data_IF_198482890728
#
_entry.id   IF_198482890728
#
_cell.length_a   1.000
_cell.length_b   1.000
_cell.length_c   1.000
_cell.angle_alpha   90.00
_cell.angle_beta   90.00
_cell.angle_gamma   90.00
#
_symmetry.space_group_name_H-M   'P 1'
#
loop_
_entity.id
_entity.type
_entity.pdbx_description
1 polymer ?
#
# COMPACT_ATOMS: atom_id res chain seq x y z
N UNK A 1 -15.47 -21.38 -12.81
CA UNK A 1 -14.99 -20.37 -12.20
C UNK A 1 -13.78 -20.40 -11.83
N UNK A 2 -13.00 -19.27 -11.52
CA UNK A 2 -11.94 -18.85 -11.68
C UNK A 2 -11.41 -19.27 -10.56
N UNK A 3 -10.06 -19.73 -9.84
CA UNK A 3 -9.31 -20.31 -9.02
C UNK A 3 -9.38 -19.02 -8.20
N UNK A 4 -9.77 -19.31 -6.76
CA UNK A 4 -9.61 -18.34 -5.45
C UNK A 4 -8.87 -17.51 -5.68
N UNK A 5 -8.61 -16.30 -5.38
CA UNK A 5 -6.87 -15.68 -5.62
C UNK A 5 -6.57 -16.12 -4.30
N UNK A 6 -5.21 -16.54 -4.10
CA UNK A 6 -4.41 -17.13 -3.11
C UNK A 6 -4.53 -15.99 -1.97
N UNK A 7 -3.99 -14.97 -2.30
CA UNK A 7 -3.65 -14.00 -1.15
C UNK A 7 -4.78 -13.31 -0.67
N UNK A 8 -6.10 -12.65 -1.33
CA UNK A 8 -7.19 -12.85 -0.65
C UNK A 8 -7.74 -14.19 0.08
N UNK A 9 -7.94 -15.24 -0.16
CA UNK A 9 -7.93 -16.68 0.90
C UNK A 9 -7.50 -16.25 1.96
N UNK A 10 -6.07 -16.13 1.62
CA UNK A 10 -5.04 -15.74 2.86
C UNK A 10 -5.50 -14.71 4.10
N UNK A 11 -5.51 -13.60 3.42
CA UNK A 11 -6.31 -12.75 4.47
C UNK A 11 -7.75 -12.77 4.63
N UNK A 12 -8.48 -13.43 4.02
CA UNK A 12 -9.96 -13.81 4.68
C UNK A 12 -9.94 -14.97 6.11
N UNK A 13 -8.96 -16.02 5.88
CA UNK A 13 -8.60 -16.68 6.78
C UNK A 13 -8.00 -16.26 8.50
N UNK A 14 -6.88 -14.88 8.15
CA UNK A 14 -6.00 -14.81 8.96
C UNK A 14 -5.93 -13.21 9.56
N UNK A 15 -6.96 -12.79 8.94
CA UNK A 15 -7.01 -11.47 8.97
C UNK A 15 -6.93 -10.61 11.02
N UNK A 16 -7.75 -11.41 11.37
CA UNK A 16 -7.47 -11.56 13.05
C UNK A 16 -6.13 -11.04 13.67
N UNK A 17 -5.43 -12.57 12.99
CA UNK A 17 -4.27 -12.66 13.81
C UNK A 17 -3.26 -11.75 13.24
N UNK A 18 -3.22 -11.35 11.47
CA UNK A 18 -2.41 -10.55 10.91
C UNK A 18 -2.62 -9.17 11.52
N UNK A 19 -3.89 -8.43 11.35
CA UNK A 19 -4.05 -6.62 12.20
C UNK A 19 -3.47 -7.14 13.67
N UNK A 20 -3.47 -7.94 14.72
CA UNK A 20 -3.07 -7.90 15.71
C UNK A 20 -1.36 -7.90 15.36
N UNK A 21 -0.84 -8.55 14.64
CA UNK A 21 0.43 -9.05 14.65
C UNK A 21 1.24 -7.42 13.95
N UNK A 22 0.26 -6.51 13.27
CA UNK A 22 1.06 -5.49 12.46
C UNK A 22 0.47 -3.85 13.04
N UNK A 23 -0.41 -4.02 14.17
CA UNK A 23 -1.59 -2.90 14.37
C UNK A 23 -0.26 -1.89 15.16
N UNK A 24 0.72 -2.46 15.16
CA UNK A 24 2.02 -1.92 16.55
C UNK A 24 2.96 -1.53 15.98
N UNK A 25 3.20 -1.68 14.69
CA UNK A 25 4.28 -1.37 13.82
C UNK A 25 4.27 0.10 13.19
N UNK A 26 5.18 0.31 13.53
CA UNK A 26 5.94 1.97 13.48
C UNK A 26 6.46 2.40 12.24
N UNK A 27 5.75 3.09 10.84
CA UNK A 27 5.67 3.34 9.59
C UNK A 27 6.67 5.13 9.61
N UNK A 28 7.79 5.62 11.11
CA UNK A 28 7.10 6.85 11.35
C UNK A 28 8.13 7.45 9.98
N UNK A 29 9.03 7.09 9.91
CA UNK A 29 10.33 7.48 8.21
C UNK A 29 9.38 7.96 7.24
N UNK A 30 8.75 6.87 7.14
CA UNK A 30 7.89 6.75 5.71
C UNK A 30 7.05 7.56 5.52
N UNK A 31 6.17 7.41 6.64
CA UNK A 31 4.98 8.48 7.01
C UNK A 31 5.39 10.01 6.84
N UNK A 32 6.06 10.29 8.20
CA UNK A 32 6.93 11.53 7.77
C UNK A 32 7.97 12.09 5.97
N UNK A 33 8.10 11.29 5.38
CA UNK A 33 8.84 11.64 4.37
C UNK A 33 7.53 11.73 3.40
N UNK A 34 6.31 11.14 3.35
CA UNK A 34 5.12 11.24 2.86
C UNK A 34 4.41 12.24 3.14
N UNK A 35 4.14 12.19 4.79
CA UNK A 35 3.39 13.79 4.67
C UNK A 35 4.72 15.27 4.22
N UNK A 36 5.28 15.43 4.58
CA UNK A 36 6.26 16.64 3.93
C UNK A 36 5.95 17.08 2.72
N UNK A 37 5.77 16.24 1.43
CA UNK A 37 5.15 16.51 0.36
C UNK A 37 3.56 17.03 -0.13
N UNK A 38 2.87 16.82 1.22
CA UNK A 38 1.39 16.79 1.24
C UNK A 38 0.87 18.09 1.19
N UNK A 39 -0.10 18.41 0.86
CA UNK A 39 -0.72 19.77 1.62
C UNK A 39 -1.45 19.83 2.78
N UNK A 40 -1.94 20.48 3.34
CA UNK A 40 -2.38 20.29 4.88
C UNK A 40 -3.67 20.47 4.25
N UNK A 41 -4.77 19.27 5.42
CA UNK A 41 -5.55 18.65 5.31
C UNK A 41 -6.06 18.01 3.64
N UNK A 42 -4.60 17.23 3.36
CA UNK A 42 -4.79 16.30 2.02
C UNK A 42 -6.31 15.16 1.84
N UNK A 43 -6.06 14.62 0.85
CA UNK A 43 -7.42 13.70 0.84
C UNK A 43 -6.66 12.69 0.31
N UNK A 44 -6.64 11.33 1.13
CA UNK A 44 -5.70 10.56 0.93
C UNK A 44 -6.43 8.96 0.91
N UNK A 45 -5.91 8.04 -0.27
CA UNK A 45 -6.08 7.04 -0.11
C UNK A 45 -5.29 5.67 0.27
N UNK A 46 -5.57 5.26 1.48
CA UNK A 46 -4.55 3.98 2.01
C UNK A 46 -5.15 2.76 1.38
N UNK A 47 -4.42 2.29 -0.05
CA UNK A 47 -4.98 1.30 -0.83
C UNK A 47 -4.29 0.26 -0.51
N UNK A 48 -4.95 -0.79 0.01
CA UNK A 48 -4.98 -2.11 0.59
C UNK A 48 -4.27 -1.92 2.55
N UNK A 49 -5.10 -0.80 3.42
CA UNK A 49 -4.72 -0.30 4.40
C UNK A 49 -4.70 -1.83 5.56
N UNK A 50 -5.18 -2.79 5.47
CA UNK A 50 -4.37 -3.92 6.53
C UNK A 50 -5.09 -3.90 7.33
N UNK A 51 -4.74 -3.37 8.83
CA UNK A 51 -5.24 -3.20 10.29
C UNK A 51 -6.03 -2.26 10.36
N UNK A 52 -5.69 -0.92 9.13
CA UNK A 52 -5.95 0.32 9.60
C UNK A 52 -4.71 1.35 10.06
N UNK A 53 -3.74 0.49 10.77
CA UNK A 53 -2.75 1.44 11.45
C UNK A 53 -2.39 2.43 10.97
N UNK A 54 -1.78 2.34 9.36
CA UNK A 54 -1.55 3.94 8.64
C UNK A 54 -2.46 4.96 8.38
N UNK A 55 -3.82 4.39 8.24
CA UNK A 55 -5.01 5.26 8.04
C UNK A 55 -5.33 6.21 9.61
N UNK A 56 -5.26 5.28 10.28
CA UNK A 56 -5.16 5.74 12.30
C UNK A 56 -4.06 6.81 11.94
N UNK A 57 -2.77 6.70 11.90
CA UNK A 57 -1.68 7.32 12.01
C UNK A 57 -2.43 8.93 10.75
N UNK A 58 -1.99 8.60 9.65
CA UNK A 58 -2.85 9.91 8.63
C UNK A 58 -3.58 10.56 9.02
N UNK A 59 -4.77 9.71 9.64
CA UNK A 59 -5.81 10.90 10.30
C UNK A 59 -5.18 11.91 11.72
N UNK A 60 -4.56 10.98 12.15
CA UNK A 60 -3.64 11.61 13.77
C UNK A 60 -3.09 13.12 13.16
N UNK A 61 -2.38 13.19 11.61
CA UNK A 61 -1.71 14.22 11.31
C UNK A 61 -2.65 15.25 10.25
N UNK A 62 -3.72 14.86 10.84
CA UNK A 62 -5.32 15.94 10.05
C UNK A 62 -5.35 15.73 8.76
N UNK A 63 -4.97 14.40 8.00
CA UNK A 63 -5.70 14.25 6.72
C UNK A 63 -7.06 13.47 6.88
N UNK A 64 -7.78 14.02 5.61
CA UNK A 64 -8.93 13.10 5.32
C UNK A 64 -8.68 11.73 4.74
N UNK A 65 -8.78 10.77 5.30
CA UNK A 65 -8.58 9.39 4.78
C UNK A 65 -9.41 8.39 4.66
N UNK A 66 -9.39 7.70 3.10
CA UNK A 66 -10.21 6.84 2.48
C UNK A 66 -9.50 5.24 3.33
N UNK A 67 -10.13 4.98 3.66
CA UNK A 67 -9.43 3.19 3.56
C UNK A 67 -9.81 2.84 3.08
N UNK A 68 -9.26 1.65 1.96
CA UNK A 68 -8.97 0.69 1.30
C UNK A 68 -8.61 -0.39 1.45
N UNK A 69 -9.34 -1.92 1.23
CA UNK A 69 -8.87 -3.37 1.43
C UNK A 69 -10.02 -4.25 0.75
N UNK A 70 -9.03 -4.77 -0.25
CA UNK A 70 -9.87 -6.38 -1.07
C UNK A 70 -10.56 -7.41 -0.49
N UNK A 71 -9.89 -7.76 1.39
CA UNK A 71 -10.46 -8.66 2.19
C UNK A 71 -11.84 -8.04 2.92
N UNK A 72 -12.96 -8.69 2.95
CA UNK A 72 -14.27 -8.31 3.85
C UNK A 72 -13.23 -8.54 5.31
N UNK A 73 -13.06 -9.83 5.72
CA UNK A 73 -12.08 -10.14 7.18
C UNK A 73 -11.62 -8.79 7.63
N UNK A 74 -10.11 -8.56 6.85
CA UNK A 74 -9.51 -7.43 7.06
C UNK A 74 -10.41 -5.95 6.98
N UNK A 75 -11.10 -5.61 6.19
CA UNK A 75 -12.23 -4.64 6.80
C UNK A 75 -12.80 -4.55 8.24
N UNK A 76 -13.10 -5.64 8.46
CA UNK A 76 -13.98 -6.45 10.02
C UNK A 76 -12.66 -5.97 10.81
N UNK A 77 -11.11 -6.51 10.89
CA UNK A 77 -10.65 -6.63 11.40
C UNK A 77 -9.97 -5.33 11.56
N UNK A 78 -9.30 -4.77 10.81
CA UNK A 78 -9.66 -3.02 10.84
C UNK A 78 -10.40 -2.17 11.62
N UNK A 79 -11.59 -2.49 11.69
CA UNK A 79 -13.05 -1.98 12.33
C UNK A 79 -12.80 -1.99 13.99
N UNK A 80 -12.42 -3.38 14.02
CA UNK A 80 -12.28 -3.96 15.55
C UNK A 80 -10.96 -3.19 16.58
N UNK A 81 -10.12 -3.43 15.72
CA UNK A 81 -8.54 -2.89 16.59
C UNK A 81 -8.41 -1.60 16.19
N UNK A 82 -8.84 -0.69 15.38
CA UNK A 82 -8.40 0.65 15.06
C UNK A 82 -9.82 1.68 14.84
N UNK A 83 -11.14 1.13 14.70
CA UNK A 83 -11.70 2.24 14.64
C UNK A 83 -12.55 2.30 12.98
N UNK A 84 -11.26 1.75 12.42
CA UNK A 84 -10.80 2.34 11.03
C UNK A 84 -12.73 1.92 10.27
N UNK A 85 -13.01 2.52 10.04
CA UNK A 85 -13.90 2.06 8.33
C UNK A 85 -13.36 1.99 7.20
N UNK A 86 -13.15 0.72 6.47
CA UNK A 86 -12.90 0.65 5.17
C UNK A 86 -13.69 0.47 4.51
N UNK A 87 -13.40 0.57 2.93
CA UNK A 87 -14.39 0.31 1.92
C UNK A 87 -13.74 -1.01 1.41
N UNK A 88 -14.88 -2.41 0.77
CA UNK A 88 -14.53 -3.24 0.50
C UNK A 88 -13.71 -3.41 -0.87
N UNK A 89 -12.90 -2.88 -1.76
CA UNK A 89 -12.69 -3.18 -2.68
C UNK A 89 -11.26 -3.79 -3.31
N UNK A 90 -11.05 -4.22 -4.36
CA UNK A 90 -9.61 -4.84 -5.05
C UNK A 90 -8.86 -3.36 -5.33
N UNK A 91 -8.18 -3.58 -6.17
CA UNK A 91 -7.36 -2.94 -6.90
C UNK A 91 -8.17 -2.03 -8.11
N UNK A 92 -8.72 -3.06 -8.79
CA UNK A 92 -9.05 -3.05 -10.18
C UNK A 92 -10.44 -2.27 -10.04
N UNK A 93 -11.11 -2.10 -8.83
CA UNK A 93 -12.26 -0.93 -8.94
C UNK A 93 -12.14 0.14 -8.48
N UNK A 94 -10.95 0.59 -8.28
CA UNK A 94 -10.54 1.86 -8.09
C UNK A 94 -10.87 2.95 -9.19
N UNK A 95 -12.00 3.35 -9.38
CA UNK A 95 -12.29 4.42 -10.12
C UNK A 95 -12.46 5.84 -9.90
N UNK A 96 -12.26 6.52 -9.04
CA UNK A 96 -11.93 8.00 -8.96
C UNK A 96 -11.05 8.22 -9.80
N UNK A 97 -11.12 9.63 -10.11
CA UNK A 97 -10.36 10.46 -11.13
C UNK A 97 -9.82 11.45 -10.74
N UNK A 98 -9.29 11.93 -10.41
CA UNK A 98 -8.07 13.21 -9.85
C UNK A 98 -8.62 13.71 -8.61
N UNK A 99 -9.02 13.05 -7.45
CA UNK A 99 -9.67 12.83 -6.34
C UNK A 99 -8.89 13.05 -5.06
N UNK A 100 -7.33 12.28 -5.05
CA UNK A 100 -6.56 12.53 -3.77
C UNK A 100 -5.11 13.04 -4.46
N UNK A 101 -4.97 13.67 -3.16
CA UNK A 101 -3.36 14.51 -3.04
C UNK A 101 -2.48 13.23 -2.58
N UNK A 102 -3.23 12.20 -2.41
CA UNK A 102 -1.73 11.39 -2.20
C UNK A 102 -2.50 9.69 -1.75
N UNK A 103 -1.07 9.11 -2.80
CA UNK A 103 -1.49 7.39 -2.35
C UNK A 103 -1.11 7.37 -1.68
N UNK A 104 -1.39 6.37 -0.14
CA UNK A 104 -0.46 5.25 0.20
C UNK A 104 -0.42 3.67 0.61
N UNK A 105 0.06 3.34 -0.35
CA UNK A 105 0.44 1.87 -0.25
C UNK A 105 1.58 0.82 -0.25
N UNK A 106 1.55 0.83 1.34
CA UNK A 106 2.32 0.47 2.31
C UNK A 106 2.15 -0.89 2.26
N UNK A 107 3.03 -2.06 1.75
CA UNK A 107 3.18 -3.22 1.95
C UNK A 107 2.09 -4.15 1.26
N UNK A 108 1.54 -3.33 0.01
CA UNK A 108 -0.03 -3.86 -0.77
C UNK A 108 0.05 -3.91 -2.09
N UNK A 109 0.85 -3.30 -2.91
CA UNK A 109 1.17 -3.55 -4.21
C UNK A 109 1.91 -4.76 -4.63
N UNK A 110 2.95 -5.08 -3.49
CA UNK A 110 3.95 -6.55 -3.66
C UNK A 110 2.97 -7.68 -4.06
N UNK A 111 1.75 -7.69 -3.78
CA UNK A 111 0.64 -8.55 -3.76
C UNK A 111 -0.07 -8.98 -5.47
N UNK A 112 0.61 -7.42 -6.09
CA UNK A 112 0.32 -7.94 -7.52
C UNK A 112 1.19 -8.32 -8.57
N UNK A 113 1.01 -9.61 -9.21
CA UNK A 113 1.64 -9.82 -10.64
C UNK A 113 2.17 -8.75 -11.58
N UNK A 114 3.69 -9.09 -11.61
CA UNK A 114 4.71 -7.75 -12.00
C UNK A 114 3.92 -7.23 -13.56
N UNK A 115 3.03 -8.36 -14.05
CA UNK A 115 2.18 -8.12 -15.11
C UNK A 115 1.50 -7.27 -15.34
N UNK A 116 0.58 -7.18 -14.31
CA UNK A 116 -0.55 -6.61 -13.67
C UNK A 116 -0.32 -5.21 -12.94
N UNK A 117 1.09 -4.79 -12.72
CA UNK A 117 1.33 -3.93 -11.94
C UNK A 117 0.98 -2.66 -12.97
N UNK A 118 1.31 -2.74 -14.41
CA UNK A 118 1.64 -1.24 -15.29
C UNK A 118 -0.44 -0.80 -15.08
N UNK A 119 -1.41 -2.15 -14.62
CA UNK A 119 -2.32 -1.03 -14.78
C UNK A 119 -2.66 -0.86 -13.78
N UNK A 120 -2.40 -1.46 -12.39
CA UNK A 120 -2.67 -0.72 -11.18
C UNK A 120 -1.86 0.74 -11.23
N UNK A 121 -0.61 0.48 -11.49
CA UNK A 121 -0.42 2.02 -11.60
C UNK A 121 -1.29 3.09 -12.56
N UNK A 122 -1.37 2.67 -13.77
CA UNK A 122 -2.24 3.35 -14.27
C UNK A 122 -3.90 4.28 -13.39
N UNK A 123 -4.63 2.66 -12.95
CA UNK A 123 -5.22 3.62 -11.72
C UNK A 123 -4.90 4.26 -10.67
N UNK A 124 -3.92 3.73 -10.02
CA UNK A 124 -3.46 5.09 -9.15
C UNK A 124 -2.97 6.34 -9.64
N UNK A 125 -2.32 6.35 -11.09
CA UNK A 125 -2.22 7.77 -11.64
C UNK A 125 -3.61 8.58 -12.31
N UNK A 126 -4.86 7.64 -11.89
CA UNK A 126 -5.76 8.49 -12.97
C UNK A 126 -6.54 8.94 -11.37
N UNK A 127 -6.51 8.35 -10.48
CA UNK A 127 -6.97 8.31 -8.95
C UNK A 127 -6.38 9.91 -8.47
N UNK A 128 -5.40 10.06 -8.33
CA UNK A 128 -4.08 11.17 -7.72
C UNK A 128 -5.00 12.42 -8.86
N UNK A 129 -4.36 13.69 -8.39
CA UNK A 129 -4.71 15.32 -8.41
C UNK A 129 -3.02 14.82 -9.59
N UNK A 130 -3.20 16.14 -10.72
CA UNK A 130 -1.64 16.40 -11.22
C UNK A 130 -0.87 16.86 -10.33
N UNK A 131 0.54 16.57 -9.96
CA UNK A 131 1.52 16.90 -8.86
C UNK A 131 1.37 15.69 -7.48
N UNK A 132 0.07 14.92 -7.52
CA UNK A 132 -0.17 14.17 -6.05
C UNK A 132 0.78 13.41 -6.27
N UNK A 133 0.96 12.73 -4.91
CA UNK A 133 2.09 11.65 -4.55
C UNK A 133 1.47 10.48 -4.48
N UNK A 134 2.21 9.28 -4.56
CA UNK A 134 2.10 7.72 -4.53
C UNK A 134 3.22 7.59 -3.57
N UNK A 135 3.55 6.81 -2.50
CA UNK A 135 3.80 5.94 -2.04
C UNK A 135 3.67 4.70 -2.13
N UNK A 136 4.72 3.73 -2.29
CA UNK A 136 4.40 2.35 -2.34
C UNK A 136 5.46 1.68 -1.54
N UNK A 137 5.80 0.30 -1.32
CA UNK A 137 6.50 -0.44 -0.49
C UNK A 137 6.39 -1.73 -1.08
N UNK A 138 7.57 -1.99 -1.71
CA UNK A 138 7.81 -3.97 -2.10
C UNK A 138 8.67 -4.66 -1.11
N UNK A 139 8.78 -5.61 -0.85
CA UNK A 139 10.07 -6.56 -0.45
C UNK A 139 11.07 -6.54 -1.44
N UNK A 140 12.58 -5.81 -0.80
CA UNK A 140 13.43 -6.09 -1.61
C UNK A 140 14.17 -7.36 -2.77
N UNK A 141 14.12 -7.22 -3.06
CA UNK A 141 15.06 -8.74 -3.85
C UNK A 141 14.25 -8.64 -5.44
N UNK A 142 14.11 -10.22 -6.41
CA UNK A 142 13.66 -10.34 -7.32
C UNK A 142 12.94 -11.37 -7.44
N UNK A 143 12.10 -12.25 -6.35
CA UNK A 143 11.61 -13.20 -6.40
C UNK A 143 10.43 -12.63 -6.91
N UNK A 144 9.31 -13.34 -7.63
CA UNK A 144 8.02 -13.44 -8.26
C UNK A 144 7.45 -15.03 -7.76
N UNK A 145 6.20 -15.15 -7.08
CA UNK A 145 5.55 -16.46 -6.93
C UNK A 145 4.91 -16.24 -5.51
N UNK A 146 4.27 -17.60 -5.28
CA UNK A 146 3.70 -17.90 -3.99
C UNK A 146 4.94 -17.96 -3.12
N UNK A 147 4.47 -17.43 -1.63
CA UNK A 147 4.85 -17.31 -0.48
C UNK A 147 4.44 -17.23 0.45
N UNK A 148 4.16 -18.63 1.51
CA UNK A 148 3.32 -18.86 2.43
C UNK A 148 1.44 -18.30 2.20
N UNK A 149 1.38 -18.86 1.23
CA UNK A 149 -0.57 -18.57 0.88
C UNK A 149 -0.21 -17.57 -0.22
N UNK A 150 0.57 -16.87 0.06
CA UNK A 150 0.18 -15.72 -0.64
C UNK A 150 1.24 -14.92 -2.12
N UNK A 151 0.43 -14.00 -2.93
CA UNK A 151 1.53 -13.70 -4.08
C UNK A 151 2.72 -12.47 -3.57
N UNK A 152 3.98 -12.78 -3.81
CA UNK A 152 4.82 -11.51 -3.52
C UNK A 152 5.10 -11.48 -5.37
N UNK A 153 5.36 -10.08 -5.22
CA UNK A 153 6.65 -9.34 -6.62
C UNK A 153 7.43 -8.57 -5.45
N UNK A 154 8.85 -9.03 -5.25
CA UNK A 154 9.80 -8.71 -4.69
C UNK A 154 10.57 -7.42 -5.84
N UNK A 155 10.84 -6.42 -5.69
CA UNK A 155 11.35 -5.25 -6.75
C UNK A 155 12.78 -4.89 -5.98
N UNK A 156 13.54 -4.56 -6.96
CA UNK A 156 15.09 -3.33 -6.43
C UNK A 156 14.56 -2.10 -7.91
N UNK A 157 15.48 -1.50 -7.17
CA UNK A 157 15.25 0.39 -7.71
C UNK A 157 15.08 0.11 -9.06
N UNK A 158 15.49 -0.41 -9.96
CA UNK A 158 15.34 -0.15 -11.27
C UNK A 158 14.05 -0.88 -11.74
N UNK A 159 14.00 -2.03 -11.64
CA UNK A 159 12.38 -2.62 -11.95
C UNK A 159 11.38 -1.50 -11.22
N UNK A 160 11.47 -1.11 -10.04
CA UNK A 160 10.21 -0.16 -9.61
C UNK A 160 10.42 0.92 -10.64
N UNK A 161 11.48 1.56 -11.10
CA UNK A 161 11.77 3.06 -11.51
C UNK A 161 11.34 2.70 -12.89
N UNK A 162 11.51 1.62 -13.39
CA UNK A 162 10.80 1.66 -14.88
C UNK A 162 8.89 1.11 -15.23
N UNK A 163 8.89 0.51 -14.18
CA UNK A 163 7.28 0.67 -13.74
C UNK A 163 6.57 2.10 -13.36
N UNK A 164 7.48 2.75 -12.94
CA UNK A 164 6.69 3.89 -12.75
C UNK A 164 6.81 5.31 -13.55
N UNK A 165 7.88 5.10 -14.50
CA UNK A 165 8.26 6.74 -15.73
C UNK A 165 7.19 6.63 -16.05
N UNK A 166 6.31 5.74 -16.89
CA UNK A 166 5.35 5.99 -17.83
C UNK A 166 4.23 7.37 -17.12
N UNK A 167 4.33 7.19 -15.94
CA UNK A 167 3.02 8.33 -14.84
C UNK A 167 4.00 8.80 -13.84
N UNK A 168 4.66 8.69 -13.28
CA UNK A 168 5.40 9.50 -12.07
C UNK A 168 6.64 9.70 -12.27
N UNK A 169 7.16 11.02 -11.69
CA UNK A 169 8.34 10.99 -11.43
C UNK A 169 8.81 10.68 -9.89
N UNK A 170 9.70 9.61 -9.78
CA UNK A 170 10.50 9.45 -8.45
C UNK A 170 10.97 10.60 -7.66
N UNK A 171 10.22 10.93 -6.62
CA UNK A 171 11.30 12.26 -5.84
C UNK A 171 11.99 11.13 -4.67
N UNK A 172 11.83 9.81 -4.10
CA UNK A 172 12.69 9.62 -3.22
C UNK A 172 12.45 8.11 -3.23
N UNK A 173 13.41 7.03 -3.37
CA UNK A 173 13.64 5.79 -2.98
C UNK A 173 14.88 5.29 -2.30
N UNK A 174 14.42 4.54 -1.43
CA UNK A 174 15.40 4.02 -0.78
C UNK A 174 15.19 2.60 0.01
N UNK A 175 15.76 1.97 0.56
CA UNK A 175 15.88 0.57 0.72
C UNK A 175 16.26 0.77 2.89
N UNK A 176 14.78 -0.05 3.15
CA UNK A 176 14.71 -0.30 4.86
C UNK A 176 14.65 -1.75 5.32
N UNK A 177 15.24 -1.87 6.75
CA UNK A 177 15.06 -3.09 7.35
C UNK A 177 13.67 -2.95 7.36
N UNK A 178 12.92 -4.32 7.96
CA UNK A 178 11.59 -4.31 8.37
C UNK A 178 11.09 -3.76 9.79
N UNK A 179 10.26 -2.94 10.08
CA UNK A 179 9.97 -2.35 11.17
C UNK A 179 9.89 -3.57 12.37
N UNK A 180 9.53 -4.84 12.31
CA UNK A 180 8.83 -5.59 12.99
C UNK A 180 10.44 -6.51 13.27
N UNK A 181 10.84 -6.26 15.04
CA UNK A 181 11.76 -6.88 15.56
C UNK A 181 12.38 -8.20 15.32
N UNK A 182 11.63 -9.48 15.03
CA UNK A 182 11.46 -10.58 14.68
C UNK A 182 12.02 -10.75 13.01
N UNK A 183 11.79 -9.68 12.21
CA UNK A 183 11.94 -9.38 10.68
C UNK A 183 13.13 -8.74 10.51
N UNK A 184 13.76 -8.72 11.31
CA UNK A 184 15.45 -7.53 10.86
C UNK A 184 16.49 -7.96 9.91
N UNK A 185 16.16 -9.41 9.52
CA UNK A 185 16.69 -10.02 8.25
C UNK A 185 15.74 -9.56 6.80
N UNK A 186 14.36 -9.08 6.68
CA UNK A 186 13.91 -8.96 5.78
C UNK A 186 14.38 -7.48 5.90
N UNK A 187 14.17 -6.85 3.94
CA UNK A 187 14.39 -6.04 3.94
C UNK A 187 13.19 -4.98 2.69
N UNK A 188 13.00 -3.60 2.46
CA UNK A 188 12.31 -3.33 1.86
C UNK A 188 12.61 -1.99 1.37
N UNK A 189 11.77 -2.27 -0.34
CA UNK A 189 11.89 -1.20 -0.82
C UNK A 189 10.79 -0.38 -0.75
N UNK A 190 11.29 1.17 -1.04
CA UNK A 190 10.27 2.09 -0.45
C UNK A 190 10.20 3.35 -1.31
N UNK A 191 9.00 3.82 -2.22
CA UNK A 191 9.30 5.15 -3.21
C UNK A 191 7.97 5.60 -2.82
N UNK A 192 8.80 7.38 -3.41
CA UNK A 192 7.72 8.31 -3.22
C UNK A 192 7.51 8.59 -4.77
N UNK A 193 6.92 8.74 -5.31
CA UNK A 193 6.41 9.35 -6.59
C UNK A 193 5.46 10.09 -7.33
N UNK A 194 5.48 11.33 -7.40
CA UNK A 194 4.96 12.29 -8.18
C UNK A 194 4.33 12.05 -9.24
N UNK A 195 2.83 12.53 -9.47
CA UNK A 195 2.13 12.42 -10.58
C UNK A 195 2.68 12.91 -11.76
N UNK A 196 2.76 12.63 -12.82
CA UNK A 196 3.46 14.10 -13.86
C UNK A 196 1.65 14.22 -14.68
#
# INVERSE_FOLDING_TARGET
MAPADPTMSYYERNATQFAHATVDARMDEALGAFAALLPARARLLDWGCGSGRDSLALRGLGYEVTSVDGSPAMADAALQVTGTVVRVETFAQLAEVAAYDGIWACASLLHVPSADLPGVLEWAARALKPGAVLYCSFKYGTYEGLRNGRWFTDLQEEGLAQLLEPRFDVARMWVSADVRQERGDERWLNCLAIKR
#
